data_IF_949454755465
#
_entry.id   IF_949454755465
#
_cell.length_a   1.000
_cell.length_b   1.000
_cell.length_c   1.000
_cell.angle_alpha   90.00
_cell.angle_beta   90.00
_cell.angle_gamma   90.00
#
_symmetry.space_group_name_H-M   'P 1'
#
loop_
_entity.id
_entity.type
_entity.pdbx_description
1 polymer ?
#
# COMPACT_ATOMS: atom_id res chain seq x y z
N UNK A 1 -53.89 46.22 -58.40
CA UNK A 1 -53.99 45.01 -57.25
C UNK A 1 -52.85 44.49 -57.15
N UNK A 2 -52.51 44.77 -55.71
CA UNK A 2 -51.00 44.80 -55.22
C UNK A 2 -50.70 43.17 -54.59
N UNK A 3 -50.21 42.27 -55.29
CA UNK A 3 -49.71 40.81 -54.78
C UNK A 3 -48.27 41.00 -53.68
N UNK A 4 -48.13 41.11 -52.77
CA UNK A 4 -46.87 41.21 -51.45
C UNK A 4 -46.70 39.93 -51.16
N UNK A 5 -45.91 39.39 -51.95
CA UNK A 5 -45.05 38.00 -51.85
C UNK A 5 -43.77 38.40 -50.09
N UNK A 6 -44.47 37.40 -49.33
CA UNK A 6 -43.94 37.19 -48.11
C UNK A 6 -42.72 36.13 -48.24
N UNK A 7 -41.40 36.03 -48.37
CA UNK A 7 -40.31 35.48 -48.23
C UNK A 7 -39.76 35.58 -46.39
N UNK A 8 -40.67 34.07 -46.75
CA UNK A 8 -40.08 33.73 -44.90
C UNK A 8 -38.44 33.38 -45.15
N UNK A 9 -37.66 33.81 -44.34
CA UNK A 9 -36.13 33.36 -44.22
C UNK A 9 -36.10 32.58 -43.03
N UNK A 10 -35.99 30.86 -43.22
CA UNK A 10 -35.67 30.14 -42.40
C UNK A 10 -34.48 30.44 -41.86
N UNK A 11 -34.18 30.62 -40.82
CA UNK A 11 -32.46 30.75 -40.04
C UNK A 11 -32.53 29.53 -39.25
N UNK A 12 -32.00 28.53 -40.14
CA UNK A 12 -30.96 27.13 -39.40
C UNK A 12 -29.98 27.27 -38.74
N UNK A 13 -30.35 27.56 -37.06
CA UNK A 13 -29.54 27.53 -36.26
C UNK A 13 -28.75 26.03 -35.97
N UNK A 14 -27.65 25.63 -36.62
CA UNK A 14 -26.57 25.06 -36.18
C UNK A 14 -26.27 25.65 -34.91
N UNK A 15 -26.48 24.24 -33.62
CA UNK A 15 -26.03 24.16 -32.67
C UNK A 15 -24.72 23.60 -32.80
N UNK A 16 -23.22 23.74 -32.77
CA UNK A 16 -22.11 23.23 -32.84
C UNK A 16 -22.23 22.88 -31.41
N UNK A 17 -22.19 21.04 -30.94
CA UNK A 17 -22.78 20.79 -29.77
C UNK A 17 -20.64 20.31 -29.86
N UNK A 18 -20.04 21.82 -29.19
CA UNK A 18 -18.51 21.93 -29.35
C UNK A 18 -18.65 20.59 -28.15
N UNK A 19 -18.65 18.72 -28.45
CA UNK A 19 -18.05 17.94 -27.91
C UNK A 19 -16.60 18.39 -27.28
N UNK A 20 -16.73 18.96 -25.71
CA UNK A 20 -15.36 19.29 -25.35
C UNK A 20 -14.52 17.99 -25.14
N UNK A 21 -13.40 17.41 -25.81
CA UNK A 21 -12.63 16.41 -25.73
C UNK A 21 -12.20 16.57 -24.12
N UNK A 22 -12.42 15.67 -23.68
CA UNK A 22 -11.95 16.14 -21.99
C UNK A 22 -10.63 15.81 -21.97
N UNK A 23 -9.75 17.02 -21.84
CA UNK A 23 -7.96 16.20 -21.93
C UNK A 23 -8.19 15.79 -20.87
N UNK A 24 -6.85 15.09 -21.48
CA UNK A 24 -6.30 13.74 -20.65
C UNK A 24 -5.99 14.15 -19.32
N UNK A 25 -6.49 13.68 -17.96
CA UNK A 25 -6.01 13.82 -16.44
C UNK A 25 -4.60 13.41 -16.59
N UNK A 26 -3.61 14.63 -16.09
CA UNK A 26 -2.70 14.29 -15.73
C UNK A 26 -2.40 13.84 -14.03
N UNK A 27 -2.24 13.07 -13.41
CA UNK A 27 -1.73 12.28 -12.32
C UNK A 27 -0.42 12.62 -12.40
N UNK A 28 0.55 13.37 -11.13
CA UNK A 28 1.90 13.10 -10.53
C UNK A 28 1.85 12.03 -9.73
N UNK A 29 2.46 11.12 -9.69
CA UNK A 29 2.40 10.10 -8.61
C UNK A 29 4.00 9.53 -8.28
N UNK A 30 4.51 10.23 -7.19
CA UNK A 30 5.31 10.18 -6.27
C UNK A 30 5.50 8.74 -5.11
N UNK A 31 6.28 8.11 -5.82
CA UNK A 31 6.51 6.54 -4.64
C UNK A 31 7.89 6.56 -4.07
N UNK A 32 7.56 6.22 -2.98
CA UNK A 32 8.74 5.87 -1.32
C UNK A 32 9.61 5.46 -2.77
N UNK A 33 9.86 4.67 -3.33
CA UNK A 33 10.71 3.80 -3.98
C UNK A 33 9.91 2.90 -5.21
N UNK A 34 11.52 2.02 -5.63
CA UNK A 34 10.23 1.47 -7.15
C UNK A 34 11.03 0.37 -6.58
N UNK A 35 11.84 -0.23 -6.04
CA UNK A 35 12.40 -1.65 -5.78
C UNK A 35 11.74 -2.51 -4.72
N UNK A 36 10.60 -1.78 -4.14
CA UNK A 36 9.99 -2.82 -3.34
C UNK A 36 9.09 -3.04 -4.12
N UNK A 37 9.06 -4.76 -3.89
CA UNK A 37 8.39 -5.80 -4.12
C UNK A 37 7.19 -5.10 -4.32
N UNK A 38 6.05 -5.37 -2.74
CA UNK A 38 4.95 -4.43 -3.48
C UNK A 38 4.39 -3.36 -3.77
N UNK A 39 5.25 -2.56 -3.62
CA UNK A 39 4.96 -0.86 -4.40
C UNK A 39 5.44 -1.52 -5.41
N UNK A 40 6.07 -2.22 -6.33
CA UNK A 40 6.01 -2.22 -7.42
C UNK A 40 4.46 -2.76 -8.77
N UNK A 41 3.99 -3.78 -7.66
CA UNK A 41 1.98 -4.05 -8.04
C UNK A 41 1.38 -3.23 -7.64
N UNK A 42 1.19 -2.39 -6.68
CA UNK A 42 0.76 -1.09 -6.75
C UNK A 42 0.64 -0.37 -8.02
N UNK A 43 2.16 0.16 -8.20
CA UNK A 43 2.48 0.86 -9.23
C UNK A 43 1.99 0.35 -10.65
N UNK A 44 2.08 -1.13 -11.27
CA UNK A 44 1.76 -1.71 -12.40
C UNK A 44 0.24 -1.34 -12.31
N UNK A 45 -0.43 -1.63 -11.30
CA UNK A 45 -1.92 -1.65 -11.02
C UNK A 45 -2.86 -0.59 -11.19
N UNK A 46 -1.62 0.69 -10.78
CA UNK A 46 -2.15 2.29 -11.06
C UNK A 46 -2.17 2.50 -12.88
N UNK A 47 -0.85 1.85 -12.91
CA UNK A 47 -0.81 2.48 -14.47
C UNK A 47 -2.15 1.30 -15.13
N UNK A 48 -2.27 0.30 -15.05
CA UNK A 48 -3.20 -0.66 -15.74
C UNK A 48 -4.69 -0.04 -15.61
N UNK A 49 -4.75 0.54 -14.25
CA UNK A 49 -6.21 0.93 -13.89
C UNK A 49 -6.85 2.46 -14.75
N UNK A 50 -5.38 3.07 -15.04
CA UNK A 50 -5.47 4.13 -15.86
C UNK A 50 -5.45 4.41 -17.43
N UNK A 51 -4.55 3.14 -17.50
CA UNK A 51 -4.77 3.04 -19.09
C UNK A 51 -6.45 2.25 -19.54
N UNK A 52 -7.47 1.74 -18.48
CA UNK A 52 -8.66 1.61 -18.75
C UNK A 52 -9.65 2.45 -19.07
N UNK A 53 -9.38 3.28 -18.27
CA UNK A 53 -10.48 4.74 -18.08
C UNK A 53 -10.91 5.08 -19.67
N UNK A 54 -12.24 5.50 -19.70
CA UNK A 54 -12.57 5.79 -20.59
C UNK A 54 -11.92 7.46 -20.97
N UNK A 55 -12.18 8.13 -20.39
CA UNK A 55 -11.59 9.83 -20.23
C UNK A 55 -10.02 10.24 -20.38
N UNK A 56 -9.43 9.14 -20.76
CA UNK A 56 -7.73 9.68 -20.92
C UNK A 56 -7.26 9.64 -19.34
N UNK A 57 -6.26 8.59 -18.33
CA UNK A 57 -5.47 9.55 -17.49
C UNK A 57 -4.00 8.94 -17.89
N UNK A 58 -3.23 10.21 -17.57
CA UNK A 58 -1.99 10.03 -17.94
C UNK A 58 -1.09 9.73 -16.34
N UNK A 59 -0.23 8.40 -15.81
CA UNK A 59 0.57 8.96 -15.34
C UNK A 59 1.61 9.45 -15.24
N UNK A 60 2.53 10.34 -14.42
CA UNK A 60 4.00 9.96 -14.42
C UNK A 60 4.34 9.94 -13.03
N UNK A 61 5.00 8.87 -12.92
CA UNK A 61 5.80 7.83 -11.79
C UNK A 61 7.07 8.82 -11.33
N UNK A 62 7.27 8.87 -10.25
CA UNK A 62 8.48 9.61 -9.80
C UNK A 62 9.04 8.75 -8.59
N UNK A 63 10.13 7.85 -8.96
CA UNK A 63 10.66 7.76 -7.64
C UNK A 63 11.66 8.50 -6.38
N UNK A 64 11.10 8.41 -5.41
CA UNK A 64 11.91 8.82 -4.05
C UNK A 64 13.15 8.93 -3.58
N UNK A 65 13.06 7.15 -4.03
CA UNK A 65 14.36 6.60 -3.50
C UNK A 65 14.87 6.65 -1.74
N UNK A 66 13.42 6.82 -1.26
CA UNK A 66 13.93 6.74 0.38
C UNK A 66 14.34 7.95 0.71
N UNK A 67 14.25 8.75 -0.22
CA UNK A 67 14.66 10.39 0.40
C UNK A 67 13.61 11.44 0.22
N UNK A 68 13.64 11.52 2.01
CA UNK A 68 11.98 12.81 2.06
C UNK A 68 12.12 14.13 1.35
N UNK A 69 13.36 14.50 1.64
CA UNK A 69 13.50 15.68 0.49
C UNK A 69 13.55 15.48 -0.93
N UNK A 70 13.80 14.33 -1.55
CA UNK A 70 13.65 14.31 -3.18
C UNK A 70 12.23 13.92 -3.25
N UNK A 71 11.36 13.12 -2.70
CA UNK A 71 10.03 13.29 -2.42
C UNK A 71 9.18 14.42 -2.53
N UNK A 72 10.18 16.08 -1.64
CA UNK A 72 8.96 17.04 -1.44
C UNK A 72 9.22 17.86 -3.08
N UNK A 73 10.44 17.64 -3.30
CA UNK A 73 10.95 18.40 -4.56
C UNK A 73 9.82 17.53 -6.05
N UNK A 74 9.89 16.21 -5.86
CA UNK A 74 8.60 15.96 -7.04
C UNK A 74 7.45 16.19 -6.80
N UNK A 75 6.99 16.46 -5.98
CA UNK A 75 5.68 17.14 -5.64
C UNK A 75 5.90 18.94 -6.19
N UNK A 76 6.67 19.40 -5.61
CA UNK A 76 6.78 20.42 -5.96
C UNK A 76 7.09 20.87 -7.64
N UNK A 77 7.72 20.20 -8.15
CA UNK A 77 7.80 19.99 -9.12
C UNK A 77 6.39 19.12 -10.68
N UNK A 78 5.68 18.38 -9.78
CA UNK A 78 4.28 18.28 -9.90
C UNK A 78 3.27 19.32 -9.93
N UNK A 79 3.56 20.24 -8.93
CA UNK A 79 2.94 21.24 -8.57
C UNK A 79 2.67 22.41 -9.68
N UNK A 80 3.97 22.28 -10.28
CA UNK A 80 4.52 23.55 -11.13
C UNK A 80 4.89 23.01 -13.04
N UNK A 81 4.29 21.61 -12.95
CA UNK A 81 4.17 21.17 -13.87
C UNK A 81 1.96 21.40 -14.14
N UNK A 82 1.44 21.74 -12.74
CA UNK A 82 0.23 21.72 -13.34
C UNK A 82 -0.77 20.64 -13.44
N UNK A 83 -0.14 19.67 -12.69
CA UNK A 83 -1.20 18.08 -12.99
C UNK A 83 -2.39 18.61 -12.57
N UNK A 84 -3.19 17.56 -12.73
CA UNK A 84 -4.67 17.60 -12.58
C UNK A 84 -4.63 17.34 -10.73
N UNK A 85 -3.89 16.03 -10.49
CA UNK A 85 -3.80 15.53 -9.03
C UNK A 85 -2.39 14.94 -8.82
N UNK A 86 -2.02 14.67 -7.44
CA UNK A 86 -1.26 14.33 -6.68
C UNK A 86 -1.46 12.73 -5.92
N UNK A 87 -0.67 11.65 -6.10
CA UNK A 87 -1.02 10.51 -5.33
C UNK A 87 0.75 10.05 -5.26
N UNK A 88 0.48 10.13 -3.84
CA UNK A 88 2.10 10.11 -2.99
C UNK A 88 1.76 8.85 -1.99
N UNK A 89 2.81 7.92 -2.01
CA UNK A 89 3.27 6.48 -1.43
C UNK A 89 4.25 7.46 -0.61
N UNK A 90 4.18 7.80 0.58
CA UNK A 90 5.11 9.01 1.64
C UNK A 90 6.27 7.62 1.64
N UNK A 91 7.72 8.29 1.83
CA UNK A 91 9.09 7.94 2.51
C UNK A 91 8.93 7.96 3.82
N UNK A 92 8.29 9.00 4.72
CA UNK A 92 8.13 8.71 5.68
C UNK A 92 7.05 9.68 6.28
N UNK A 93 6.19 8.73 6.96
CA UNK A 93 4.69 8.91 7.60
C UNK A 93 4.58 9.94 8.16
N UNK A 94 5.49 10.41 9.20
CA UNK A 94 5.30 11.82 10.16
C UNK A 94 6.32 13.18 9.44
N UNK A 95 6.43 12.89 8.07
CA UNK A 95 6.79 14.23 7.31
C UNK A 95 6.25 14.71 6.48
N UNK A 96 4.55 13.95 5.81
CA UNK A 96 3.98 14.75 5.06
C UNK A 96 3.38 16.06 4.92
N UNK A 97 3.93 16.64 6.42
CA UNK A 97 3.16 18.17 6.29
C UNK A 97 3.53 18.81 5.66
N UNK A 98 4.50 18.96 4.84
CA UNK A 98 5.58 19.99 3.68
C UNK A 98 4.62 19.52 2.33
N UNK A 99 4.54 18.44 2.09
CA UNK A 99 3.54 17.25 0.98
C UNK A 99 2.19 18.03 0.95
N UNK A 100 1.47 18.09 2.16
CA UNK A 100 0.34 18.38 2.16
C UNK A 100 -0.04 19.91 2.14
N UNK A 101 0.90 20.61 2.75
CA UNK A 101 0.58 22.45 2.56
C UNK A 101 1.10 22.91 1.39
N UNK A 102 1.98 22.20 0.60
CA UNK A 102 2.49 22.69 -0.86
C UNK A 102 0.98 22.35 -2.09
N UNK A 103 0.29 20.50 -1.51
CA UNK A 103 -1.12 20.55 -2.77
C UNK A 103 -2.03 21.42 -2.43
N UNK A 104 -2.06 21.92 -1.18
CA UNK A 104 -3.66 22.55 -0.45
C UNK A 104 -2.94 24.02 -0.94
N UNK A 105 -2.01 24.68 -0.98
CA UNK A 105 -1.50 26.00 -1.72
C UNK A 105 -1.74 25.90 -2.75
N UNK A 106 -1.77 24.89 -3.47
CA UNK A 106 -1.53 25.16 -5.04
C UNK A 106 -3.41 24.88 -5.48
N UNK A 107 -4.38 24.38 -4.39
CA UNK A 107 -5.29 23.84 -5.01
C UNK A 107 -5.69 22.46 -5.69
N UNK A 108 -4.28 21.63 -5.94
CA UNK A 108 -4.47 20.22 -6.35
C UNK A 108 -4.28 18.94 -5.45
N UNK A 109 -5.84 18.76 -5.98
CA UNK A 109 -6.38 17.52 -5.20
C UNK A 109 -4.74 16.36 -4.97
N UNK A 110 -5.00 16.13 -3.54
CA UNK A 110 -4.03 15.22 -3.16
C UNK A 110 -4.52 13.72 -2.49
N UNK A 111 -4.26 12.90 -2.93
CA UNK A 111 -4.11 11.45 -2.49
C UNK A 111 -3.20 10.08 -1.87
N UNK A 112 -2.85 10.17 -0.40
CA UNK A 112 -1.75 9.51 0.24
C UNK A 112 -1.90 7.62 -0.28
N UNK A 113 -1.77 7.15 -0.76
CA UNK A 113 -1.69 5.63 -0.85
C UNK A 113 -0.84 5.08 -0.48
N UNK A 114 -1.29 3.82 0.39
CA UNK A 114 -0.77 2.85 1.01
C UNK A 114 -0.25 3.18 2.40
N UNK A 115 0.59 4.08 2.48
CA UNK A 115 0.98 4.83 3.60
C UNK A 115 0.32 5.86 4.11
N UNK A 116 -0.37 6.47 5.44
CA UNK A 116 -1.14 7.10 6.03
C UNK A 116 0.08 8.08 6.40
N UNK A 117 -0.11 9.39 6.06
CA UNK A 117 0.20 10.57 7.35
C UNK A 117 -0.20 9.72 8.61
N UNK A 118 0.70 10.75 9.51
CA UNK A 118 0.33 10.59 11.09
C UNK A 118 -0.74 11.80 11.83
N UNK A 119 -0.78 12.26 10.77
CA UNK A 119 -1.43 13.74 11.09
C UNK A 119 -2.91 13.02 11.58
N UNK A 120 -3.69 13.30 12.44
CA UNK A 120 -5.16 13.07 12.85
C UNK A 120 -6.27 12.93 11.96
N UNK A 121 -5.67 14.71 11.30
CA UNK A 121 -6.97 14.87 10.36
C UNK A 121 -6.43 15.72 9.22
N UNK A 122 -6.35 15.43 7.79
CA UNK A 122 -6.10 15.97 6.97
C UNK A 122 -6.94 16.84 6.04
N UNK A 123 -6.20 18.08 6.13
CA UNK A 123 -7.40 19.05 5.39
C UNK A 123 -8.48 19.11 3.97
N UNK A 124 -9.39 19.71 3.68
CA UNK A 124 -10.06 19.06 2.41
C UNK A 124 -9.21 19.59 1.30
N UNK A 125 -9.28 18.44 0.29
CA UNK A 125 -8.59 18.34 -0.90
C UNK A 125 -7.74 17.29 -0.33
N UNK A 126 -7.40 16.53 0.40
CA UNK A 126 -6.37 15.39 0.88
C UNK A 126 -7.13 14.16 1.14
N UNK A 127 -6.89 12.95 0.75
CA UNK A 127 -7.68 11.91 1.21
C UNK A 127 -6.43 10.92 0.90
N UNK A 128 -7.01 9.64 2.08
CA UNK A 128 -6.06 7.99 1.79
C UNK A 128 -6.79 7.29 1.43
N UNK A 129 -6.27 6.63 0.54
CA UNK A 129 -6.14 5.10 -0.01
C UNK A 129 -5.59 4.06 0.86
N UNK A 130 -6.12 3.78 1.84
CA UNK A 130 -5.14 2.20 2.35
C UNK A 130 -5.81 1.36 3.02
N UNK A 131 -4.84 0.40 3.76
CA UNK A 131 -5.75 -0.77 4.86
C UNK A 131 -5.13 -0.66 6.08
N UNK A 132 -6.06 -1.42 7.11
CA UNK A 132 -6.01 -1.15 8.11
C UNK A 132 -4.66 -1.79 8.88
N UNK A 133 -3.44 -1.44 8.56
CA UNK A 133 -2.09 -2.19 9.12
C UNK A 133 -2.25 -2.88 10.49
N UNK A 134 -2.75 -2.45 11.46
CA UNK A 134 -3.78 -2.62 13.10
C UNK A 134 -4.32 -4.19 13.12
N UNK A 135 -4.85 -4.08 11.98
CA UNK A 135 -5.80 -5.26 11.66
C UNK A 135 -4.81 -6.47 11.04
N UNK A 136 -3.99 -5.83 10.13
CA UNK A 136 -3.32 -7.13 9.47
C UNK A 136 -2.20 -7.82 10.66
N UNK A 137 -1.61 -7.18 11.75
CA UNK A 137 -0.97 -7.88 13.02
C UNK A 137 -2.22 -8.55 13.48
N UNK A 138 -3.20 -8.09 14.12
CA UNK A 138 -4.16 -8.73 14.38
C UNK A 138 -4.18 -10.63 14.05
N UNK A 139 -4.40 -10.48 12.54
CA UNK A 139 -4.86 -11.76 12.27
C UNK A 139 -3.61 -11.98 11.87
N UNK A 140 -2.60 -12.07 11.70
CA UNK A 140 -1.12 -12.92 12.01
C UNK A 140 -1.00 -13.28 13.18
N UNK A 141 -1.32 -12.64 14.55
CA UNK A 141 -0.82 -13.34 15.35
C UNK A 141 -1.53 -13.80 16.34
N UNK A 142 -3.10 -13.58 15.73
CA UNK A 142 -4.29 -14.65 16.00
C UNK A 142 -4.03 -16.29 15.17
N UNK A 143 -3.69 -16.02 14.34
CA UNK A 143 -3.57 -17.46 13.67
C UNK A 143 -2.32 -17.96 14.20
N UNK A 144 -0.95 -17.43 14.42
CA UNK A 144 -0.15 -18.50 15.25
C UNK A 144 -0.72 -18.78 16.42
N UNK A 145 -1.07 -17.82 17.32
CA UNK A 145 -0.95 -18.42 18.85
C UNK A 145 -2.34 -19.16 18.82
N UNK A 146 -3.26 -19.27 17.78
CA UNK A 146 -3.66 -20.20 17.79
C UNK A 146 -3.07 -21.82 17.05
N UNK A 147 -2.27 -21.46 16.26
CA UNK A 147 -1.15 -22.81 16.09
C UNK A 147 0.02 -23.11 17.18
N UNK A 148 -0.13 -21.97 17.59
CA UNK A 148 1.23 -22.46 18.53
C UNK A 148 0.47 -22.59 19.95
N UNK A 149 -0.76 -23.41 19.87
CA UNK A 149 -1.59 -23.41 21.07
C UNK A 149 -1.62 -22.57 22.50
N UNK A 150 -1.31 -21.22 22.34
CA UNK A 150 -1.32 -20.20 23.22
C UNK A 150 -0.19 -20.07 23.92
N UNK A 151 1.08 -20.36 23.47
CA UNK A 151 2.20 -20.80 24.61
C UNK A 151 3.65 -20.36 23.69
N UNK A 152 5.05 -20.25 23.49
CA UNK A 152 6.09 -20.90 22.80
C UNK A 152 6.77 -18.95 22.82
N UNK A 153 7.75 -18.58 22.56
CA UNK A 153 8.87 -17.95 21.76
C UNK A 153 8.47 -17.85 20.24
N UNK A 154 8.25 -16.25 20.51
CA UNK A 154 8.44 -15.55 19.03
C UNK A 154 9.57 -14.72 18.71
N UNK A 155 10.18 -14.15 17.62
CA UNK A 155 11.15 -12.84 16.96
C UNK A 155 9.96 -12.21 16.15
N UNK A 156 9.99 -10.93 15.59
CA UNK A 156 9.30 -9.83 14.96
C UNK A 156 10.26 -9.40 14.07
N UNK A 157 10.14 -9.53 12.29
CA UNK A 157 11.04 -8.71 11.83
C UNK A 157 10.20 -7.47 11.37
N UNK A 158 10.22 -6.34 11.88
CA UNK A 158 10.05 -5.05 11.76
C UNK A 158 10.35 -4.74 10.02
N UNK A 159 9.23 -4.32 9.86
CA UNK A 159 9.28 -2.75 8.64
C UNK A 159 10.30 -1.94 8.59
N UNK A 160 10.01 -1.16 7.63
CA UNK A 160 11.54 0.68 8.02
C UNK A 160 10.13 1.47 9.18
N UNK A 161 11.20 1.83 10.20
CA UNK A 161 11.06 2.61 11.51
C UNK A 161 10.13 3.96 11.32
N UNK A 162 10.50 4.52 9.56
CA UNK A 162 9.60 5.68 9.28
C UNK A 162 8.24 5.54 8.77
N UNK A 163 8.07 4.50 8.61
CA UNK A 163 6.27 4.18 8.21
C UNK A 163 5.95 3.56 9.75
N UNK A 164 4.56 4.07 9.50
CA UNK A 164 2.97 3.77 10.44
C UNK A 164 2.80 2.46 9.92
N UNK A 165 3.52 2.08 8.89
CA UNK A 165 2.52 0.57 8.73
C UNK A 165 3.50 -0.73 9.45
N UNK A 166 4.77 -0.07 9.73
CA UNK A 166 5.62 -0.77 10.51
C UNK A 166 5.40 -0.58 11.86
N UNK A 167 5.01 0.43 12.78
CA UNK A 167 4.54 0.24 13.66
C UNK A 167 2.82 -0.31 14.65
N UNK A 168 1.90 0.09 13.24
CA UNK A 168 0.49 -0.43 13.59
C UNK A 168 0.08 -1.95 13.25
N UNK A 169 0.87 -2.38 12.47
CA UNK A 169 1.42 -4.06 12.45
C UNK A 169 1.81 -4.72 13.85
N UNK A 170 2.83 -4.21 13.64
CA UNK A 170 3.62 -4.91 15.53
C UNK A 170 2.91 -4.49 16.31
N UNK A 171 2.16 -2.73 16.43
CA UNK A 171 0.92 -2.97 17.42
C UNK A 171 0.06 -4.04 17.70
N UNK A 172 -0.57 -4.55 16.69
CA UNK A 172 -1.98 -5.30 16.50
C UNK A 172 -1.50 -6.49 16.76
N UNK A 173 0.01 -7.07 16.46
CA UNK A 173 0.53 -8.37 17.00
C UNK A 173 0.46 -8.06 18.50
N UNK A 174 0.83 -6.79 19.13
CA UNK A 174 1.23 -7.09 20.51
C UNK A 174 -0.19 -6.81 21.47
N UNK A 175 -1.11 -6.28 20.45
CA UNK A 175 -2.33 -6.26 21.04
C UNK A 175 -3.32 -7.68 21.30
N UNK A 176 -3.06 -8.53 20.35
CA UNK A 176 -3.53 -10.39 20.52
C UNK A 176 -2.11 -10.98 21.23
N UNK A 177 -1.10 -10.84 21.77
CA UNK A 177 0.10 -11.31 22.56
C UNK A 177 -0.55 -10.55 23.83
N UNK A 178 -1.52 -9.90 24.26
CA UNK A 178 -1.59 -9.60 25.59
C UNK A 178 -2.51 -10.53 26.01
N UNK A 179 -3.59 -11.19 25.21
CA UNK A 179 -4.33 -12.27 25.64
C UNK A 179 -3.89 -13.48 25.64
N UNK A 180 -2.43 -13.87 25.48
CA UNK A 180 -1.37 -14.94 25.68
C UNK A 180 -0.41 -14.86 26.34
N UNK A 181 -0.44 -14.76 27.49
CA UNK A 181 0.47 -14.70 28.47
C UNK A 181 1.92 -15.07 28.44
N UNK A 182 1.65 -16.43 27.61
CA UNK A 182 2.70 -18.02 28.11
C UNK A 182 3.16 -17.44 26.04
N UNK A 183 2.59 -16.72 25.76
CA UNK A 183 3.80 -16.44 24.32
C UNK A 183 4.75 -15.02 24.59
N UNK A 184 5.99 -15.26 24.44
CA UNK A 184 6.94 -14.46 24.88
C UNK A 184 7.94 -13.92 23.50
N UNK A 185 7.78 -12.68 23.41
CA UNK A 185 8.84 -12.11 22.20
C UNK A 185 10.26 -11.83 22.91
N UNK A 186 11.09 -12.68 22.07
CA UNK A 186 12.60 -13.07 22.07
C UNK A 186 13.30 -11.73 21.31
N UNK A 187 13.00 -11.72 20.38
CA UNK A 187 13.62 -10.69 19.25
C UNK A 187 12.69 -9.50 18.97
N UNK A 188 13.22 -8.44 18.26
CA UNK A 188 12.47 -7.24 17.78
C UNK A 188 13.19 -6.47 17.10
N UNK A 189 13.63 -6.26 15.52
CA UNK A 189 14.39 -6.08 14.72
C UNK A 189 13.89 -5.69 13.40
N UNK A 190 14.53 -4.62 12.98
CA UNK A 190 13.86 -3.97 11.56
C UNK A 190 15.04 -4.31 10.17
N UNK A 191 14.29 -5.12 9.69
CA UNK A 191 14.51 -5.54 8.48
C UNK A 191 14.12 -4.42 7.42
N UNK A 192 13.87 -3.49 7.38
CA UNK A 192 13.51 -2.69 6.65
C UNK A 192 12.98 -3.04 4.99
N UNK A 193 12.01 -4.09 5.57
CA UNK A 193 11.32 -4.64 4.39
C UNK A 193 11.63 -5.56 3.71
N UNK A 194 12.78 -6.01 3.29
CA UNK A 194 13.98 -6.61 3.20
C UNK A 194 14.23 -8.09 3.26
N UNK A 195 14.44 -8.88 1.87
CA UNK A 195 14.63 -10.36 2.11
C UNK A 195 15.65 -10.70 2.97
N UNK A 196 16.77 -10.01 2.30
CA UNK A 196 18.13 -10.32 2.52
C UNK A 196 18.02 -9.78 4.27
N UNK A 197 18.04 -8.69 4.48
CA UNK A 197 17.77 -8.38 5.93
C UNK A 197 16.97 -9.52 6.87
N UNK A 198 15.99 -9.60 6.23
CA UNK A 198 15.13 -10.68 7.08
C UNK A 198 15.82 -12.31 7.40
N UNK A 199 16.65 -12.50 6.48
CA UNK A 199 17.43 -13.67 6.40
C UNK A 199 18.78 -13.25 6.98
N UNK A 200 19.32 -12.21 7.15
CA UNK A 200 20.67 -12.18 8.17
C UNK A 200 20.04 -12.33 9.42
N UNK A 201 18.91 -10.88 9.82
CA UNK A 201 18.68 -10.78 11.22
C UNK A 201 17.88 -12.43 11.58
N UNK A 202 17.47 -13.19 11.05
CA UNK A 202 17.18 -14.84 11.64
C UNK A 202 18.07 -15.78 11.63
N UNK A 203 19.42 -15.19 10.43
CA UNK A 203 20.75 -16.44 11.07
C UNK A 203 21.46 -15.68 12.03
N UNK A 204 21.24 -14.24 12.39
CA UNK A 204 22.04 -13.81 13.37
C UNK A 204 21.41 -14.26 14.81
N UNK A 205 20.21 -14.88 15.15
CA UNK A 205 19.31 -15.19 16.03
C UNK A 205 19.92 -16.49 16.25
N UNK A 206 19.64 -17.34 15.34
CA UNK A 206 20.40 -18.67 15.30
C UNK A 206 21.59 -18.80 15.41
N UNK A 207 22.37 -17.51 15.02
CA UNK A 207 24.06 -18.21 15.79
C UNK A 207 24.25 -17.54 17.03
N UNK A 208 23.10 -16.88 17.69
CA UNK A 208 23.23 -16.20 18.94
C UNK A 208 22.60 -17.54 19.96
N UNK A 209 22.26 -18.22 19.45
CA UNK A 209 21.57 -19.89 19.89
C UNK A 209 20.47 -19.39 20.60
N UNK A 210 19.71 -18.38 20.05
CA UNK A 210 18.40 -18.30 20.24
C UNK A 210 17.16 -19.29 19.96
N UNK A 211 15.71 -19.49 20.57
CA UNK A 211 15.53 -20.77 20.11
C UNK A 211 13.69 -19.56 19.61
N UNK A 212 13.14 -20.39 19.07
CA UNK A 212 11.46 -19.78 18.82
C UNK A 212 10.55 -20.47 18.28
N UNK A 213 9.78 -20.06 18.62
CA UNK A 213 8.81 -21.01 17.84
C UNK A 213 7.57 -20.90 16.52
N UNK A 214 7.89 -18.97 16.42
CA UNK A 214 7.09 -18.98 14.96
C UNK A 214 8.42 -17.09 15.03
N UNK A 215 8.02 -16.55 13.35
CA UNK A 215 8.56 -15.55 13.17
C UNK A 215 7.43 -14.90 12.95
N UNK A 216 6.98 -13.67 13.43
CA UNK A 216 6.20 -12.59 12.59
C UNK A 216 6.99 -11.73 11.89
N UNK A 217 6.35 -11.28 10.37
CA UNK A 217 6.97 -10.61 9.86
C UNK A 217 6.43 -9.23 9.40
N UNK A 218 6.51 -8.42 9.66
CA UNK A 218 5.70 -7.35 8.79
C UNK A 218 5.44 -7.16 7.19
N UNK A 219 6.20 -7.55 6.23
CA UNK A 219 5.82 -8.04 4.86
C UNK A 219 6.23 -9.88 4.62
N UNK A 220 5.99 -10.50 3.46
CA UNK A 220 6.34 -11.25 2.71
C UNK A 220 7.60 -11.06 3.17
N UNK A 221 8.53 -10.43 2.08
CA UNK A 221 9.69 -10.10 1.81
C UNK A 221 10.88 -10.58 2.85
N UNK A 222 10.48 -10.21 4.03
CA UNK A 222 11.51 -10.38 5.35
C UNK A 222 10.93 -11.77 5.66
N UNK A 223 9.70 -12.26 5.36
CA UNK A 223 9.03 -13.48 5.93
C UNK A 223 9.79 -14.88 5.32
N UNK A 224 9.73 -14.66 3.95
CA UNK A 224 10.77 -15.45 2.65
C UNK A 224 12.07 -15.29 3.07
N UNK A 225 12.58 -14.10 3.56
CA UNK A 225 14.28 -14.29 3.72
C UNK A 225 14.53 -15.50 5.47
N UNK A 226 13.69 -15.25 6.45
CA UNK A 226 13.40 -15.71 7.37
C UNK A 226 13.20 -17.30 6.87
N UNK A 227 12.31 -18.15 6.41
CA UNK A 227 12.24 -19.20 5.86
C UNK A 227 13.56 -19.54 4.94
N UNK A 228 14.53 -18.58 4.54
CA UNK A 228 15.33 -19.22 3.65
C UNK A 228 16.36 -18.97 4.81
N UNK A 229 16.70 -18.75 5.74
CA UNK A 229 17.50 -18.66 7.41
C UNK A 229 17.31 -19.78 7.39
N UNK A 230 16.35 -20.24 8.20
CA UNK A 230 15.78 -21.39 8.84
C UNK A 230 16.32 -22.77 7.99
N UNK A 231 16.27 -23.02 6.63
CA UNK A 231 16.29 -24.05 5.83
C UNK A 231 18.11 -23.81 5.23
N UNK A 232 18.33 -23.08 5.70
CA UNK A 232 20.31 -22.93 5.68
C UNK A 232 20.81 -23.85 6.89
N UNK A 233 19.72 -23.36 8.11
CA UNK A 233 20.14 -23.67 9.55
C UNK A 233 19.59 -25.32 9.65
N UNK A 234 19.23 -25.99 8.94
CA UNK A 234 18.83 -27.29 8.69
C UNK A 234 17.42 -27.49 9.52
N UNK A 235 16.75 -26.24 9.89
CA UNK A 235 15.54 -26.59 10.76
C UNK A 235 14.82 -27.13 10.07
N UNK A 236 13.78 -28.27 10.55
CA UNK A 236 12.73 -28.86 10.13
C UNK A 236 11.80 -28.08 9.69
N UNK A 237 11.82 -28.14 8.44
CA UNK A 237 10.28 -27.34 8.14
C UNK A 237 8.71 -27.67 8.88
N UNK A 238 8.41 -26.34 9.03
CA UNK A 238 7.20 -26.55 9.99
C UNK A 238 7.20 -26.31 11.26
N UNK A 239 8.51 -26.57 11.80
CA UNK A 239 9.11 -26.57 13.15
C UNK A 239 8.71 -25.43 13.86
N UNK A 240 9.19 -24.22 12.91
CA UNK A 240 9.28 -22.73 13.49
C UNK A 240 8.31 -22.23 12.19
N UNK A 241 6.83 -21.95 12.88
CA UNK A 241 5.64 -21.02 12.08
C UNK A 241 5.98 -19.57 11.26
N UNK A 242 5.55 -19.33 10.43
CA UNK A 242 6.06 -17.98 9.85
C UNK A 242 5.14 -17.11 9.32
N UNK A 243 5.15 -16.23 9.48
CA UNK A 243 3.81 -15.03 8.84
C UNK A 243 4.19 -13.81 8.45
N UNK A 244 4.17 -13.50 7.38
CA UNK A 244 4.02 -12.74 6.49
C UNK A 244 2.67 -11.82 6.14
N UNK A 245 2.63 -10.76 5.63
CA UNK A 245 2.04 -9.71 4.72
C UNK A 245 2.26 -8.95 3.51
N UNK A 246 1.48 -9.31 2.83
CA UNK A 246 1.02 -8.89 1.38
C UNK A 246 0.26 -9.82 0.30
N UNK A 247 0.79 -10.81 0.51
CA UNK A 247 0.30 -12.03 -0.34
C UNK A 247 0.95 -11.70 -1.79
N UNK A 248 2.08 -11.58 -1.56
CA UNK A 248 3.05 -11.74 -3.15
C UNK A 248 2.79 -12.86 -3.68
N UNK A 249 3.25 -13.13 -4.96
CA UNK A 249 3.46 -14.42 -5.79
C UNK A 249 4.06 -15.29 -5.12
N UNK A 250 5.97 -14.53 -4.80
CA UNK A 250 6.44 -15.21 -3.87
C UNK A 250 5.84 -15.98 -2.11
N UNK A 251 5.44 -15.00 -1.96
CA UNK A 251 4.36 -15.00 -0.21
C UNK A 251 3.52 -16.45 -0.58
N UNK A 252 2.91 -16.35 -1.59
CA UNK A 252 1.33 -17.30 -2.13
C UNK A 252 2.26 -18.63 -2.27
N UNK A 253 2.99 -18.70 -3.21
CA UNK A 253 3.77 -19.98 -3.73
C UNK A 253 4.66 -20.39 -2.23
N UNK A 254 5.17 -19.55 -0.92
CA UNK A 254 5.72 -19.53 0.03
C UNK A 254 5.00 -20.77 1.21
N UNK A 255 3.63 -20.01 1.25
CA UNK A 255 2.53 -20.83 1.80
C UNK A 255 2.33 -22.29 0.96
N UNK A 256 2.05 -22.15 -0.40
CA UNK A 256 1.79 -23.37 -0.88
C UNK A 256 2.87 -24.48 -0.17
N UNK A 257 4.36 -24.08 -0.63
CA UNK A 257 5.21 -25.02 -0.35
C UNK A 257 5.49 -25.36 1.48
N UNK A 258 4.67 -24.49 2.30
CA UNK A 258 4.35 -25.09 3.43
C UNK A 258 5.98 -24.49 4.21
N UNK A 259 6.27 -23.57 3.57
CA UNK A 259 7.96 -22.90 4.30
C UNK A 259 6.96 -21.19 5.04
N UNK A 260 6.00 -20.77 4.41
CA UNK A 260 5.33 -20.01 5.46
C UNK A 260 3.61 -20.61 5.84
N UNK A 261 3.39 -20.08 7.38
CA UNK A 261 2.23 -20.88 7.54
C UNK A 261 1.00 -20.23 6.98
N UNK A 262 1.21 -18.58 7.32
CA UNK A 262 0.18 -17.86 6.81
C UNK A 262 0.84 -16.06 6.42
N UNK A 263 0.43 -15.68 5.19
CA UNK A 263 0.29 -14.18 4.86
C UNK A 263 -1.37 -13.00 5.43
N UNK A 264 -0.80 -12.22 5.33
CA UNK A 264 -2.52 -11.44 5.08
C UNK A 264 -2.11 -10.54 3.83
N UNK A 265 -3.36 -11.27 2.89
CA UNK A 265 -3.90 -10.15 1.83
C UNK A 265 -3.46 -8.45 1.71
N UNK A 266 -2.63 -7.97 1.36
CA UNK A 266 -3.21 -6.37 1.04
C UNK A 266 -3.07 -6.20 -0.49
N UNK A 267 -4.34 -5.65 -0.70
CA UNK A 267 -5.12 -5.42 -2.08
C UNK A 267 -4.37 -4.66 -3.11
N UNK A 268 -3.09 -4.54 -3.39
CA UNK A 268 -2.33 -3.82 -4.59
C UNK A 268 -3.25 -3.39 -5.26
N UNK A 269 -4.23 -3.99 -5.74
CA UNK A 269 -4.65 -3.43 -7.05
C UNK A 269 -5.85 -2.59 -6.51
N UNK A 270 -6.69 -3.12 -5.45
CA UNK A 270 -7.63 -2.49 -5.01
C UNK A 270 -7.28 -1.03 -4.33
N UNK A 271 -6.35 -0.57 -3.84
CA UNK A 271 -5.51 0.41 -3.28
C UNK A 271 -4.99 1.12 -4.91
N UNK A 272 -4.34 0.41 -6.10
CA UNK A 272 -4.63 1.40 -7.09
C UNK A 272 -5.78 1.96 -7.61
N UNK A 273 -6.43 1.04 -8.13
CA UNK A 273 -7.87 1.23 -8.51
C UNK A 273 -8.96 2.64 -7.27
N UNK A 274 -8.80 2.46 -6.44
CA UNK A 274 -9.20 3.30 -5.04
C UNK A 274 -8.23 4.36 -5.19
N UNK A 275 -7.12 4.50 -5.33
CA UNK A 275 -6.57 5.74 -5.52
C UNK A 275 -6.68 6.76 -6.93
N UNK A 276 -6.68 6.17 -7.90
CA UNK A 276 -6.92 6.60 -9.14
C UNK A 276 -8.14 7.13 -9.12
N UNK A 277 -9.37 6.15 -8.97
CA UNK A 277 -10.82 6.58 -9.02
C UNK A 277 -10.88 7.62 -7.55
N UNK A 278 -10.33 8.03 -6.70
CA UNK A 278 -10.84 9.07 -5.91
C UNK A 278 -9.70 10.25 -6.43
N UNK A 279 -8.75 9.86 -6.90
CA UNK A 279 -7.92 11.39 -7.46
C UNK A 279 -9.12 11.71 -9.03
N UNK A 280 -9.24 11.24 -9.79
CA UNK A 280 -10.35 11.36 -10.92
C UNK A 280 -11.81 12.11 -10.32
N UNK A 281 -12.34 11.45 -9.27
CA UNK A 281 -13.54 11.99 -8.51
C UNK A 281 -13.11 13.45 -7.98
N UNK A 282 -11.95 13.50 -7.02
CA UNK A 282 -11.59 15.10 -6.37
C UNK A 282 -11.24 15.92 -7.43
N UNK A 283 -10.92 15.41 -8.92
CA UNK A 283 -10.66 16.56 -10.29
C UNK A 283 -12.01 17.08 -10.71
N UNK A 284 -12.81 16.24 -10.52
CA UNK A 284 -14.42 16.27 -11.27
C UNK A 284 -15.27 16.88 -9.90
N UNK A 285 -14.58 17.48 -8.51
CA UNK A 285 -15.52 17.42 -7.86
C UNK A 285 -16.74 16.65 -7.38
N UNK A 286 -16.38 16.09 -7.01
CA UNK A 286 -17.55 14.49 -6.37
C UNK A 286 -16.91 14.65 -5.25
N UNK A 287 -18.21 13.91 -4.25
CA UNK A 287 -17.50 13.61 -3.24
C UNK A 287 -16.92 12.14 -2.93
N UNK A 288 -15.93 12.93 -2.25
CA UNK A 288 -14.87 11.24 -1.36
C UNK A 288 -15.27 11.15 -0.50
N UNK A 289 -14.88 10.08 0.26
CA UNK A 289 -14.54 9.55 1.42
C UNK A 289 -13.38 10.41 2.06
N UNK A 290 -12.85 10.90 3.65
CA UNK A 290 -11.45 11.26 3.72
C UNK A 290 -10.90 9.75 3.97
N UNK A 291 -11.28 8.85 4.44
CA UNK A 291 -10.49 7.63 3.79
C UNK A 291 -10.67 6.89 3.19
N UNK A 292 -10.59 5.88 1.70
CA UNK A 292 -11.18 4.84 1.43
C UNK A 292 -10.37 4.03 2.08
N UNK A 293 -10.88 2.85 2.59
CA UNK A 293 -10.36 1.26 3.46
C UNK A 293 -10.65 0.30 2.40
N UNK A 294 -9.16 -0.28 2.10
CA UNK A 294 -9.62 -1.52 1.46
C UNK A 294 -8.94 -2.96 2.06
N UNK A 295 -9.84 -3.45 2.52
CA UNK A 295 -9.75 -4.54 3.82
C UNK A 295 -8.22 -5.47 3.12
N UNK A 296 -7.99 -5.88 4.25
CA UNK A 296 -7.12 -7.18 4.23
C UNK A 296 -8.01 -8.56 4.63
N UNK A 297 -7.11 -9.66 4.32
CA UNK A 297 -7.83 -10.71 4.34
C UNK A 297 -6.79 -11.53 4.55
N UNK A 298 -7.27 -12.90 5.32
CA UNK A 298 -5.75 -13.76 5.84
C UNK A 298 -6.08 -14.67 4.42
N UNK A 299 -4.63 -15.17 4.23
CA UNK A 299 -4.43 -16.43 3.63
C UNK A 299 -3.29 -17.60 4.18
N UNK A 300 -4.25 -18.73 3.95
CA UNK A 300 -3.73 -19.70 4.61
C UNK A 300 -3.69 -20.89 3.70
N UNK A 301 -2.97 -22.19 4.18
CA UNK A 301 -2.80 -22.93 2.78
C UNK A 301 -3.85 -23.67 2.67
N UNK A 302 -5.28 -23.56 3.42
CA UNK A 302 -6.77 -24.02 2.91
C UNK A 302 -7.16 -22.94 2.01
N UNK A 303 -6.71 -21.94 1.41
CA UNK A 303 -7.66 -20.86 0.90
C UNK A 303 -6.43 -20.02 0.11
N UNK A 304 -5.18 -20.45 0.00
CA UNK A 304 -4.22 -19.82 -0.81
C UNK A 304 -4.22 -20.09 -2.52
N UNK A 305 -4.87 -20.57 -3.36
CA UNK A 305 -5.30 -20.88 -4.31
C UNK A 305 -6.43 -19.90 -5.08
N UNK A 306 -7.11 -19.04 -4.14
CA UNK A 306 -8.32 -18.29 -4.05
C UNK A 306 -7.44 -17.05 -4.61
N UNK A 307 -5.92 -16.67 -3.92
CA UNK A 307 -5.71 -15.33 -4.18
C UNK A 307 -4.51 -15.44 -5.52
N UNK A 308 -4.56 -14.56 -6.19
CA UNK A 308 -3.60 -15.05 -7.44
C UNK A 308 -2.61 -13.18 -7.36
#
# INVERSE_FOLDING_TARGET
MNTKTRIASLALSLMFASGAALADLKIGVSMSQFDDTWLTYLRESMDKKAKSLPDGVTLQFEDARSDVVKQLSQVESFISQKVDALIVNPVDTAATQRITKAAVAAGIPLVYVNRRPDDSKLPQGVVTVASDDLEAGRMQMQYLADKMGGKGDIVILLGDLANNSTTNRTKGVKEILAKYPDIKIEQEQTGTWSRDKGMTLVNDWLTQGRDFNAVISNNDEMAIGAAMALKQAGTKKGSVLIAGVDGTPDGLNAIKKGDMAVSVFQDAKGQADGSIDTAVKMVKKQPVEQTVWVPYRLITPENVDQFK
#
